data_IF_153632882783
#
_entry.id   IF_153632882783
#
_cell.length_a   1.000
_cell.length_b   1.000
_cell.length_c   1.000
_cell.angle_alpha   90.00
_cell.angle_beta   90.00
_cell.angle_gamma   90.00
#
_symmetry.space_group_name_H-M   'P 1'
#
loop_
_entity.id
_entity.type
_entity.pdbx_description
1 polymer ?
#
# COMPACT_ATOMS: atom_id res chain seq x y z
N UNK A 1 3.62 5.90 -7.46
CA UNK A 1 3.02 5.94 -6.13
C UNK A 1 3.79 7.22 -5.41
N UNK A 2 3.56 8.63 -4.97
CA UNK A 2 4.81 8.77 -4.26
C UNK A 2 3.65 9.35 -2.95
N UNK A 3 4.42 9.03 -1.81
CA UNK A 3 4.27 9.57 -0.50
C UNK A 3 4.39 11.39 -0.22
N UNK A 4 3.14 11.64 0.40
CA UNK A 4 3.15 13.23 1.21
C UNK A 4 3.63 13.68 2.01
N UNK A 5 4.53 13.86 2.60
CA UNK A 5 5.04 14.45 4.00
C UNK A 5 4.81 16.03 3.94
N UNK A 6 4.65 16.59 5.35
CA UNK A 6 4.25 17.87 5.84
C UNK A 6 5.46 18.34 5.63
N UNK A 7 5.50 19.95 5.15
CA UNK A 7 6.88 20.67 4.38
C UNK A 7 7.65 20.62 5.53
N UNK A 8 7.63 20.85 7.22
CA UNK A 8 8.23 20.99 8.26
C UNK A 8 8.87 19.36 8.57
N UNK A 9 8.36 18.22 8.12
CA UNK A 9 8.71 16.78 8.20
C UNK A 9 10.47 17.07 7.93
N UNK A 10 11.29 16.63 9.50
CA UNK A 10 12.46 15.98 9.61
C UNK A 10 13.00 15.31 9.09
N UNK A 11 14.06 15.85 7.79
CA UNK A 11 14.30 14.64 6.26
C UNK A 11 15.35 13.40 7.44
N UNK A 12 15.83 13.67 8.21
CA UNK A 12 16.68 12.60 8.21
C UNK A 12 15.80 11.79 9.58
N UNK A 13 14.88 12.14 10.19
CA UNK A 13 14.31 11.40 11.42
C UNK A 13 13.21 10.78 10.51
N UNK A 14 12.64 11.59 9.64
CA UNK A 14 11.30 11.14 8.98
C UNK A 14 11.14 10.53 7.85
N UNK A 15 11.52 11.16 6.73
CA UNK A 15 11.41 10.89 5.88
C UNK A 15 12.38 9.22 5.21
N UNK A 16 14.07 9.65 5.35
CA UNK A 16 14.73 9.55 4.94
C UNK A 16 15.01 7.49 5.70
N UNK A 17 14.44 7.24 7.04
CA UNK A 17 13.92 5.89 7.35
C UNK A 17 11.98 5.62 7.02
N UNK A 18 11.39 6.31 6.31
CA UNK A 18 9.98 6.00 5.45
C UNK A 18 10.01 4.93 5.22
N UNK A 19 9.74 3.59 5.43
CA UNK A 19 9.38 2.61 4.48
C UNK A 19 8.05 2.17 4.99
N UNK A 20 6.99 2.08 4.37
CA UNK A 20 5.87 1.35 4.85
C UNK A 20 5.41 0.40 3.48
N UNK A 21 4.79 -0.93 4.14
CA UNK A 21 4.71 -2.25 3.34
C UNK A 21 3.35 -2.10 3.35
N UNK A 22 2.72 -1.83 1.75
CA UNK A 22 1.00 -1.66 1.64
C UNK A 22 0.28 -2.94 0.77
N UNK A 23 -0.67 -3.49 1.27
CA UNK A 23 -1.15 -4.42 -0.02
C UNK A 23 -2.22 -3.72 -0.57
N UNK A 24 -1.72 -3.96 -1.62
CA UNK A 24 -2.62 -3.20 -2.67
C UNK A 24 -3.98 -4.72 -2.96
N UNK A 25 -5.04 -4.27 -3.52
CA UNK A 25 -6.30 -4.94 -3.42
C UNK A 25 -7.31 -4.58 -5.02
N UNK A 26 -7.80 -5.07 -5.92
CA UNK A 26 -8.17 -5.20 -6.93
C UNK A 26 -9.96 -5.08 -6.44
N UNK A 27 -10.86 -4.14 -6.87
CA UNK A 27 -12.04 -4.73 -6.86
C UNK A 27 -12.46 -5.95 -7.57
N UNK A 28 -11.81 -6.21 -8.63
CA UNK A 28 -12.03 -7.41 -9.38
C UNK A 28 -10.37 -8.11 -9.87
N UNK A 29 -10.41 -9.32 -9.07
CA UNK A 29 -8.71 -9.48 -9.87
C UNK A 29 -8.98 -10.08 -10.36
N UNK A 30 -9.64 -11.09 -11.63
CA UNK A 30 -10.34 -11.38 -13.09
C UNK A 30 -9.67 -10.70 -13.69
N UNK A 31 -10.33 -9.10 -13.54
CA UNK A 31 -9.77 -8.09 -14.75
C UNK A 31 -9.04 -7.14 -14.48
N UNK A 32 -8.98 -6.86 -13.54
CA UNK A 32 -7.67 -5.75 -13.11
C UNK A 32 -7.11 -6.83 -11.84
N UNK A 33 -5.86 -7.30 -12.88
CA UNK A 33 -4.58 -7.73 -11.94
C UNK A 33 -3.58 -6.81 -11.20
N UNK A 34 -2.62 -6.71 -9.84
CA UNK A 34 -1.79 -6.10 -9.36
C UNK A 34 -1.51 -6.80 -8.42
N UNK A 35 0.31 -6.48 -8.23
CA UNK A 35 0.99 -6.94 -7.06
C UNK A 35 0.04 -7.02 -5.82
N UNK A 36 0.48 -8.17 -4.80
CA UNK A 36 -0.17 -8.41 -3.56
C UNK A 36 0.43 -7.04 -2.60
N UNK A 37 1.56 -6.88 -2.61
CA UNK A 37 2.30 -5.82 -1.99
C UNK A 37 2.99 -5.03 -2.71
N UNK A 38 3.58 -3.76 -2.06
CA UNK A 38 4.26 -2.87 -2.56
C UNK A 38 4.67 -2.43 -1.26
N UNK A 39 6.33 -2.16 -1.56
CA UNK A 39 7.13 -1.37 -0.44
C UNK A 39 7.08 0.20 -0.89
N UNK A 40 6.63 0.90 -0.15
CA UNK A 40 6.58 2.89 -0.31
C UNK A 40 7.73 2.91 0.59
N UNK A 41 8.57 4.15 -0.02
CA UNK A 41 9.73 4.84 0.46
C UNK A 41 9.39 6.25 0.40
N UNK A 42 10.39 7.19 0.63
CA UNK A 42 10.33 8.51 0.83
C UNK A 42 10.25 9.08 -0.81
N UNK A 43 10.86 8.21 -1.43
CA UNK A 43 11.11 8.68 -3.44
C UNK A 43 9.94 7.42 -3.95
N UNK A 44 8.83 7.26 -3.34
CA UNK A 44 7.68 6.65 -4.16
C UNK A 44 8.11 5.15 -4.33
N UNK A 45 7.26 4.63 -5.14
CA UNK A 45 7.32 2.95 -5.90
C UNK A 45 6.29 3.23 -7.19
N UNK A 46 6.60 2.36 -7.93
CA UNK A 46 6.12 1.91 -9.11
C UNK A 46 5.73 0.61 -8.73
N UNK A 47 4.18 0.30 -9.51
CA UNK A 47 4.07 -0.80 -10.03
C UNK A 47 2.87 -1.43 -11.22
N UNK A 48 2.90 -2.31 -11.29
CA UNK A 48 1.84 -2.38 -12.58
C UNK A 48 0.71 -2.98 -12.54
N UNK A 49 -0.05 -2.42 -13.38
CA UNK A 49 -2.16 -3.00 -13.12
C UNK A 49 -1.92 -3.38 -14.42
N UNK A 50 -2.43 -4.66 -14.44
CA UNK A 50 -2.73 -5.84 -15.81
C UNK A 50 -3.88 -5.80 -15.56
N UNK A 51 -4.59 -5.40 -16.85
CA UNK A 51 -6.23 -5.34 -17.50
C UNK A 51 -6.47 -6.29 -18.43
N UNK A 52 -7.19 -7.11 -18.03
CA UNK A 52 -7.88 -8.11 -19.09
C UNK A 52 -9.29 -8.24 -19.38
N UNK A 53 -9.67 -7.45 -20.11
CA UNK A 53 -10.73 -6.93 -20.98
C UNK A 53 -11.54 -8.21 -21.61
N UNK A 54 -10.78 -9.61 -21.80
CA UNK A 54 -11.79 -10.87 -22.44
C UNK A 54 -12.70 -10.67 -22.23
N UNK A 55 -13.38 -10.84 -20.78
CA UNK A 55 -14.31 -11.45 -20.04
C UNK A 55 -15.45 -10.37 -20.23
N UNK A 56 -14.94 -8.44 -20.35
CA UNK A 56 -16.29 -7.62 -20.49
C UNK A 56 -17.15 -7.61 -21.92
N UNK A 57 -18.23 -7.81 -21.39
CA UNK A 57 -19.48 -7.31 -22.74
C UNK A 57 -19.44 -5.63 -22.78
N UNK A 58 -19.52 -5.43 -23.90
CA UNK A 58 -19.77 -4.26 -24.50
C UNK A 58 -20.94 -3.42 -23.49
N UNK A 59 -20.00 -1.90 -23.20
CA UNK A 59 -20.30 -1.12 -22.06
C UNK A 59 -19.41 0.13 -21.54
N UNK A 60 -19.53 0.41 -20.71
CA UNK A 60 -18.61 1.47 -19.33
C UNK A 60 -18.36 0.17 -18.23
N UNK A 61 -17.20 0.10 -17.94
CA UNK A 61 -17.11 -0.79 -16.47
C UNK A 61 -16.15 -0.20 -16.12
N UNK A 62 -15.88 -0.13 -14.81
CA UNK A 62 -15.55 0.61 -13.46
C UNK A 62 -14.86 -0.65 -12.73
N UNK A 63 -13.43 -0.22 -12.54
CA UNK A 63 -12.71 -1.02 -11.43
C UNK A 63 -11.77 -0.52 -10.52
N UNK A 64 -12.08 -0.66 -9.33
CA UNK A 64 -10.80 0.50 -7.71
C UNK A 64 -9.09 -0.61 -8.10
N UNK A 65 -8.77 0.61 -7.48
CA UNK A 65 -7.24 -0.35 -7.09
C UNK A 65 -7.34 0.10 -5.71
N UNK A 66 -6.81 -0.44 -4.84
CA UNK A 66 -6.81 0.19 -3.38
C UNK A 66 -5.62 -0.35 -2.46
N UNK A 67 -5.00 0.33 -1.83
CA UNK A 67 -3.88 0.39 -1.00
C UNK A 67 -3.95 0.08 1.07
N UNK A 68 -4.27 -0.79 1.60
CA UNK A 68 -4.43 -1.00 3.10
C UNK A 68 -2.81 -1.09 3.70
N UNK A 69 -2.43 -0.70 5.18
CA UNK A 69 -1.77 -0.61 5.60
C UNK A 69 -2.00 -1.86 6.99
N UNK A 70 -1.60 -2.60 6.91
CA UNK A 70 -2.18 -3.34 8.02
C UNK A 70 -1.08 -3.23 9.57
N UNK A 71 -1.93 -2.41 9.97
CA UNK A 71 -1.63 -2.22 11.31
C UNK A 71 -2.00 -3.55 12.90
N UNK A 72 -1.26 -4.20 13.41
CA UNK A 72 -1.42 -4.74 14.02
C UNK A 72 -0.97 -4.16 15.43
N UNK A 73 -2.03 -3.91 16.38
CA UNK A 73 -1.82 -3.21 17.99
C UNK A 73 -1.92 -4.64 18.79
N UNK A 74 -1.04 -5.07 19.59
CA UNK A 74 -1.05 -5.78 20.82
C UNK A 74 -1.11 -4.96 21.89
N UNK A 75 -1.85 -5.16 22.66
CA UNK A 75 -1.99 -5.22 24.28
C UNK A 75 -0.77 -5.66 24.58
N UNK A 76 0.65 -4.91 25.28
CA UNK A 76 1.61 -5.45 26.35
C UNK A 76 1.26 -5.22 27.10
N UNK A 77 1.86 -6.51 27.59
CA UNK A 77 0.91 -6.69 29.71
C UNK A 77 2.17 -5.75 30.44
N UNK A 78 1.68 -5.69 31.50
CA UNK A 78 1.82 -4.39 32.35
C UNK A 78 3.11 -5.29 32.61
N UNK A 79 4.12 -4.71 32.89
CA UNK A 79 5.54 -5.12 33.54
C UNK A 79 6.70 -5.78 32.65
N UNK A 80 6.13 -5.70 30.96
CA UNK A 80 6.89 -6.24 30.13
C UNK A 80 7.99 -5.10 30.29
N UNK A 81 9.61 -5.96 29.68
CA UNK A 81 10.46 -4.91 29.22
C UNK A 81 10.77 -5.20 28.01
N UNK A 82 10.85 -5.95 27.27
CA UNK A 82 11.07 -6.52 25.72
C UNK A 82 9.50 -7.38 25.09
N UNK A 83 9.27 -7.17 23.96
CA UNK A 83 8.83 -7.93 22.91
C UNK A 83 9.71 -8.58 21.49
N UNK A 84 9.12 -9.66 21.21
CA UNK A 84 10.04 -10.09 20.28
C UNK A 84 8.89 -10.89 18.99
#
# INVERSE_FOLDING_TARGET
>A
VEPKFHEDADKLKILVPFEECIHIKSSNAKVVKVPEYILLTHSGNNFNVLVDPTSLSEGVHYFEVYGHIERRFIEVPIGSTWVE
#
